data_IF_854603323811
#
_entry.id   IF_854603323811
#
_cell.length_a   1.000
_cell.length_b   1.000
_cell.length_c   1.000
_cell.angle_alpha   90.00
_cell.angle_beta   90.00
_cell.angle_gamma   90.00
#
_symmetry.space_group_name_H-M   'P 1'
#
loop_
_entity.id
_entity.type
_entity.pdbx_description
1 polymer ?
#
# COMPACT_ATOMS: atom_id res chain seq x y z
N UNK A 1 38.41 13.54 0.85
CA UNK A 1 37.03 12.72 0.83
C UNK A 1 36.15 13.63 1.54
N UNK A 2 35.20 13.78 1.17
CA UNK A 2 33.89 14.57 1.41
C UNK A 2 32.80 13.56 1.96
N UNK A 3 32.99 14.20 3.23
CA UNK A 3 31.94 13.42 4.48
C UNK A 3 30.77 13.82 3.34
N UNK A 4 29.81 12.66 2.85
CA UNK A 4 28.28 12.69 2.98
C UNK A 4 27.87 12.97 4.30
N UNK A 5 27.06 13.70 4.72
CA UNK A 5 26.52 14.28 5.59
C UNK A 5 24.81 13.13 5.22
N UNK A 6 25.03 12.26 5.90
CA UNK A 6 23.90 11.51 5.40
C UNK A 6 22.44 12.59 6.22
N UNK A 7 21.29 12.87 5.36
CA UNK A 7 20.14 13.60 5.51
C UNK A 7 19.71 12.66 6.94
N UNK A 8 19.47 13.55 8.34
CA UNK A 8 18.97 13.41 9.17
C UNK A 8 17.42 12.50 9.23
N UNK A 9 17.42 11.06 9.76
CA UNK A 9 16.55 10.43 9.90
C UNK A 9 15.28 10.98 10.56
N UNK A 10 13.92 11.34 9.53
CA UNK A 10 12.74 11.35 10.07
C UNK A 10 11.86 10.63 10.89
N UNK A 11 12.04 10.75 11.94
CA UNK A 11 11.35 9.76 12.35
C UNK A 11 9.68 10.59 13.35
N UNK A 12 9.71 11.68 13.36
CA UNK A 12 8.72 12.90 13.66
C UNK A 12 8.27 14.36 12.99
N UNK A 13 6.98 14.10 12.54
CA UNK A 13 6.61 15.57 12.00
C UNK A 13 6.27 16.32 13.22
N UNK A 14 6.71 17.82 12.94
CA UNK A 14 5.96 18.92 13.89
C UNK A 14 5.87 19.95 12.80
N UNK A 15 4.02 20.14 12.65
CA UNK A 15 3.83 21.19 11.31
C UNK A 15 3.05 22.25 12.25
N UNK A 16 3.10 23.08 13.32
CA UNK A 16 2.20 23.99 14.38
C UNK A 16 1.01 24.47 13.55
N UNK A 17 1.02 24.62 12.45
CA UNK A 17 0.08 25.46 11.78
C UNK A 17 -0.73 24.32 10.99
N UNK A 18 -0.59 23.07 10.97
CA UNK A 18 -1.29 22.37 10.49
C UNK A 18 -1.87 21.62 11.48
N UNK A 19 -3.00 20.83 10.94
CA UNK A 19 -4.36 20.27 12.04
C UNK A 19 -3.50 18.45 11.88
N UNK A 20 -2.52 17.78 12.72
CA UNK A 20 -2.84 16.64 12.55
C UNK A 20 -4.26 16.07 12.55
N UNK A 21 -4.10 15.41 11.65
CA UNK A 21 -5.46 14.32 10.86
C UNK A 21 -5.18 12.54 11.71
N UNK A 22 -3.79 12.49 11.67
CA UNK A 22 -3.95 10.89 11.72
C UNK A 22 -2.10 10.75 11.45
N UNK A 23 -1.31 9.95 12.70
CA UNK A 23 -0.04 9.52 12.78
C UNK A 23 -0.13 7.86 12.69
N UNK A 24 0.69 7.25 11.85
CA UNK A 24 0.34 6.03 11.70
C UNK A 24 1.68 5.61 11.97
N UNK A 25 2.11 4.06 11.64
CA UNK A 25 3.30 3.12 12.19
C UNK A 25 4.57 4.16 11.06
N UNK A 26 4.05 4.73 9.88
CA UNK A 26 5.42 4.86 9.31
C UNK A 26 4.68 6.44 8.68
N UNK A 27 3.67 7.29 8.89
CA UNK A 27 2.82 7.96 8.10
C UNK A 27 2.61 8.79 9.12
N UNK A 28 2.79 10.41 9.07
CA UNK A 28 2.04 11.55 9.39
C UNK A 28 0.87 12.13 8.66
N UNK A 29 0.22 12.55 8.81
CA UNK A 29 -1.50 12.85 8.09
C UNK A 29 -1.75 13.77 8.25
N UNK A 30 -1.70 15.07 7.90
CA UNK A 30 -2.43 16.57 8.02
C UNK A 30 -3.42 16.75 7.10
N UNK A 31 -3.81 18.05 7.60
CA UNK A 31 -5.41 18.45 7.21
C UNK A 31 -4.84 19.94 6.43
N UNK A 32 -5.55 19.34 4.83
CA UNK A 32 -4.96 21.32 4.77
C UNK A 32 -6.50 21.48 3.62
N UNK A 33 -6.91 22.82 4.21
CA UNK A 33 -8.13 22.98 3.45
C UNK A 33 -9.13 22.16 4.56
N UNK A 34 -10.34 22.26 3.49
CA UNK A 34 -11.22 21.12 3.67
C UNK A 34 -11.21 19.64 3.28
N UNK A 35 -10.70 19.84 2.07
CA UNK A 35 -10.95 18.60 1.37
C UNK A 35 -9.62 17.90 0.80
N UNK A 36 -8.28 18.32 1.26
CA UNK A 36 -7.01 17.81 1.20
C UNK A 36 -6.76 17.30 2.60
N UNK A 37 -5.69 16.37 1.76
CA UNK A 37 -4.70 16.13 3.58
C UNK A 37 -3.14 16.03 2.62
N UNK A 38 -2.57 16.32 3.57
CA UNK A 38 -0.77 16.10 3.40
C UNK A 38 -0.08 14.74 3.87
N UNK A 39 0.24 13.57 3.44
CA UNK A 39 0.99 12.76 3.83
C UNK A 39 2.08 12.65 3.59
N UNK A 40 2.84 12.27 5.05
CA UNK A 40 3.85 12.66 5.19
C UNK A 40 4.33 11.54 5.40
N UNK A 41 4.86 10.40 4.95
CA UNK A 41 5.97 9.65 4.90
C UNK A 41 7.65 9.96 5.55
N UNK A 42 7.45 8.68 6.57
CA UNK A 42 8.62 8.98 8.18
C UNK A 42 9.57 8.00 7.95
N UNK A 43 10.50 7.66 8.34
CA UNK A 43 11.65 6.86 8.23
C UNK A 43 11.55 5.94 8.89
N UNK A 44 10.01 5.92 9.83
CA UNK A 44 10.10 4.55 10.71
C UNK A 44 9.90 3.67 9.91
N UNK A 45 10.31 2.65 11.09
CA UNK A 45 10.06 1.09 10.52
C UNK A 45 9.14 0.48 11.33
N UNK A 46 7.85 -0.30 11.20
CA UNK A 46 7.82 -1.44 11.80
C UNK A 46 7.65 -2.55 11.81
N UNK A 47 7.68 -3.50 12.67
CA UNK A 47 7.80 -5.21 12.55
C UNK A 47 6.81 -5.78 13.70
N UNK A 48 5.97 -6.21 13.39
CA UNK A 48 4.94 -7.19 14.30
C UNK A 48 3.95 -5.65 15.08
N UNK A 49 3.83 -5.15 14.35
CA UNK A 49 2.96 -4.09 14.94
C UNK A 49 3.67 -2.96 15.77
N UNK A 50 5.11 -3.23 15.89
CA UNK A 50 5.65 -2.25 16.46
C UNK A 50 6.33 -1.44 15.89
N UNK A 51 6.40 -0.03 16.39
CA UNK A 51 7.24 1.12 15.37
C UNK A 51 8.37 0.96 16.16
N UNK A 52 9.63 0.37 15.64
CA UNK A 52 11.21 0.32 15.73
C UNK A 52 12.00 1.76 16.28
N UNK A 53 12.51 1.77 17.50
CA UNK A 53 13.16 2.90 17.99
C UNK A 53 14.43 3.51 16.53
N UNK A 54 15.01 3.40 15.90
CA UNK A 54 15.53 3.74 14.88
C UNK A 54 15.10 4.28 13.77
N UNK A 55 15.01 4.63 12.55
CA UNK A 55 14.54 4.92 11.01
C UNK A 55 15.44 4.05 10.40
N UNK A 56 15.12 4.69 9.23
CA UNK A 56 15.75 3.40 7.92
C UNK A 56 15.97 5.05 7.21
N UNK A 57 17.08 5.24 6.95
CA UNK A 57 17.53 6.28 6.22
C UNK A 57 16.70 6.45 4.64
N UNK A 58 15.95 7.83 4.58
CA UNK A 58 15.57 8.04 3.24
C UNK A 58 14.13 7.14 2.65
N UNK A 59 14.08 6.02 4.20
CA UNK A 59 12.66 5.13 3.45
C UNK A 59 11.55 5.81 3.04
N UNK A 60 10.72 7.11 4.06
CA UNK A 60 10.05 7.98 3.46
C UNK A 60 9.85 7.95 2.02
N UNK A 61 11.04 8.91 1.38
CA UNK A 61 11.50 9.10 0.58
C UNK A 61 11.23 8.34 -0.76
N UNK A 62 12.03 6.66 -0.38
CA UNK A 62 12.02 6.07 -1.37
C UNK A 62 10.27 5.32 -1.53
N UNK A 63 9.36 5.52 -0.20
CA UNK A 63 8.07 5.22 -0.40
C UNK A 63 7.43 5.53 -1.46
N UNK A 64 7.58 7.03 -1.23
CA UNK A 64 6.43 8.05 -1.66
C UNK A 64 7.30 8.01 -3.38
N UNK A 65 8.21 7.91 -3.96
CA UNK A 65 8.55 7.77 -5.31
C UNK A 65 7.86 6.75 -5.87
N UNK A 66 8.15 5.61 -5.12
CA UNK A 66 7.68 4.39 -5.69
C UNK A 66 5.82 4.51 -5.43
N UNK A 67 5.11 5.17 -4.83
CA UNK A 67 3.61 5.00 -4.98
C UNK A 67 3.42 6.24 -6.49
N UNK A 68 4.12 7.62 -6.48
CA UNK A 68 4.27 8.69 -7.55
C UNK A 68 4.35 7.36 -8.54
N UNK A 69 5.38 6.72 -8.90
CA UNK A 69 5.82 5.86 -10.20
C UNK A 69 4.13 5.13 -10.67
N UNK A 70 3.51 4.53 -9.47
CA UNK A 70 2.66 3.96 -9.81
C UNK A 70 1.61 4.61 -9.92
N UNK A 71 0.90 5.78 -9.21
CA UNK A 71 0.36 6.56 -9.88
C UNK A 71 0.14 6.58 -11.09
N UNK A 72 1.03 7.02 -11.63
CA UNK A 72 1.46 7.33 -13.37
C UNK A 72 1.04 6.73 -13.83
N UNK A 73 1.96 5.40 -13.79
CA UNK A 73 1.98 4.21 -14.22
C UNK A 73 -0.17 3.45 -14.51
N UNK A 74 -0.29 3.64 -13.97
CA UNK A 74 -1.62 3.21 -13.50
C UNK A 74 -2.64 3.99 -13.81
N UNK A 75 -2.55 5.44 -14.06
CA UNK A 75 -3.16 6.47 -14.13
C UNK A 75 -4.72 6.28 -15.30
N UNK A 76 -4.49 5.40 -16.25
CA UNK A 76 -5.67 5.04 -17.25
C UNK A 76 -6.37 3.63 -16.68
N UNK A 77 -5.95 3.37 -15.75
CA UNK A 77 -6.35 1.80 -15.13
C UNK A 77 -7.52 2.50 -14.33
N UNK A 78 -7.18 3.30 -13.14
CA UNK A 78 -8.12 3.72 -12.02
C UNK A 78 -8.03 5.43 -11.84
N UNK A 79 -8.85 5.96 -11.56
CA UNK A 79 -8.62 7.37 -10.59
C UNK A 79 -7.63 7.07 -9.33
N UNK A 80 -7.03 8.28 -9.10
CA UNK A 80 -6.15 8.16 -7.87
C UNK A 80 -6.46 9.47 -6.89
N UNK A 81 -6.16 9.69 -5.72
CA UNK A 81 -6.16 10.75 -5.03
C UNK A 81 -5.21 11.94 -5.22
N UNK A 82 -4.24 11.49 -5.89
CA UNK A 82 -3.11 11.86 -5.90
C UNK A 82 -3.28 13.57 -6.90
N UNK A 83 -3.16 14.63 -5.56
CA UNK A 83 -2.98 16.39 -6.29
C UNK A 83 -2.00 16.57 -6.53
N UNK A 84 -0.77 16.48 -6.36
CA UNK A 84 0.88 17.02 -6.38
C UNK A 84 1.44 16.09 -5.26
N UNK A 85 3.19 15.75 -6.00
CA UNK A 85 4.06 15.57 -4.66
C UNK A 85 5.21 16.50 -4.65
N UNK A 86 5.15 17.64 -5.48
CA UNK A 86 5.83 18.70 -5.68
C UNK A 86 5.58 19.58 -5.20
N UNK A 87 6.39 19.95 -4.02
CA UNK A 87 6.14 21.02 -2.66
C UNK A 87 6.09 22.73 -3.41
N UNK A 88 6.56 22.89 -4.30
CA UNK A 88 6.22 24.35 -5.04
C UNK A 88 5.04 24.46 -5.48
N UNK A 89 4.35 23.42 -5.82
CA UNK A 89 2.67 23.62 -5.89
C UNK A 89 2.19 23.11 -4.63
N UNK A 90 2.88 23.26 -3.39
CA UNK A 90 1.54 22.94 -1.77
C UNK A 90 1.16 24.19 -2.09
N UNK A 91 -0.19 24.51 -1.04
CA UNK A 91 -0.55 25.19 -0.66
C UNK A 91 0.37 26.60 0.28
N UNK A 92 -0.18 27.61 0.61
CA UNK A 92 0.85 28.88 1.07
C UNK A 92 0.94 27.94 2.59
N UNK A 93 0.25 27.74 3.58
CA UNK A 93 -0.11 27.05 4.56
C UNK A 93 1.00 26.17 4.84
N UNK A 94 1.65 25.25 4.04
CA UNK A 94 2.34 24.21 3.87
C UNK A 94 3.94 24.67 3.33
N UNK A 95 4.13 25.69 2.49
CA UNK A 95 5.42 26.28 2.49
C UNK A 95 6.54 26.43 3.06
N UNK A 96 6.34 26.73 4.50
CA UNK A 96 7.48 26.94 5.60
C UNK A 96 7.90 25.43 6.01
N UNK A 97 7.36 24.31 5.17
CA UNK A 97 7.93 23.24 5.72
C UNK A 97 8.40 22.71 4.30
N UNK A 98 8.44 22.85 3.40
CA UNK A 98 8.76 22.06 2.07
C UNK A 98 10.40 21.72 1.87
N UNK A 99 11.27 22.01 2.67
CA UNK A 99 12.39 21.22 2.57
C UNK A 99 12.28 19.80 3.31
N UNK A 100 11.14 20.31 4.35
CA UNK A 100 11.69 18.33 5.31
C UNK A 100 9.80 17.16 4.35
N UNK A 101 9.46 18.02 3.38
CA UNK A 101 8.90 17.41 3.11
C UNK A 101 9.30 16.98 1.70
N UNK A 102 10.38 17.80 0.98
CA UNK A 102 10.66 17.38 0.03
C UNK A 102 10.66 16.10 -0.57
N UNK A 103 10.21 15.10 -1.23
CA UNK A 103 10.19 13.87 -2.16
C UNK A 103 9.95 12.91 -1.00
N UNK A 104 9.14 12.75 -0.35
CA UNK A 104 8.55 12.48 1.02
C UNK A 104 7.00 12.97 1.39
N UNK A 105 6.22 13.76 0.69
CA UNK A 105 5.32 13.86 1.09
C UNK A 105 3.99 14.00 0.15
N UNK A 106 2.64 13.53 -0.19
CA UNK A 106 1.86 13.47 -0.86
C UNK A 106 0.86 14.96 -0.84
N UNK A 107 0.13 16.19 -1.66
CA UNK A 107 -1.05 16.34 -1.37
C UNK A 107 -2.17 15.47 -1.91
N UNK A 108 -2.95 14.89 -1.02
CA UNK A 108 -4.20 14.48 -1.86
C UNK A 108 -5.64 14.80 -2.09
N UNK A 109 -6.50 14.12 -2.35
CA UNK A 109 -8.06 14.97 -2.25
C UNK A 109 -8.35 13.71 -1.19
N UNK A 110 -8.93 14.53 -0.64
CA UNK A 110 -9.81 13.36 0.70
C UNK A 110 -10.54 12.76 -0.02
N UNK A 111 -10.60 11.51 0.14
CA UNK A 111 -11.67 10.70 -0.01
C UNK A 111 -12.50 9.76 1.26
N UNK A 112 -13.84 9.11 0.77
CA UNK A 112 -14.49 8.85 2.20
C UNK A 112 -14.20 7.29 1.85
N UNK A 113 -13.34 6.40 3.04
CA UNK A 113 -12.36 5.22 2.62
C UNK A 113 -13.32 4.22 2.62
N UNK A 114 -13.67 3.34 2.08
CA UNK A 114 -13.91 1.88 2.58
C UNK A 114 -13.64 1.54 3.15
N UNK A 115 -14.52 0.17 4.12
CA UNK A 115 -14.16 -0.26 5.39
C UNK A 115 -12.87 -1.31 5.15
N UNK A 116 -12.56 -1.79 4.24
CA UNK A 116 -12.12 -2.92 3.94
C UNK A 116 -10.55 -2.60 3.53
N UNK A 117 -10.04 -3.34 3.37
CA UNK A 117 -8.37 -3.52 2.10
C UNK A 117 -8.67 -4.60 1.58
N UNK A 118 -8.31 -4.01 0.04
CA UNK A 118 -8.50 -4.86 -1.21
C UNK A 118 -7.05 -5.17 -1.18
N UNK A 119 -7.08 -6.67 -0.94
CA UNK A 119 -5.74 -7.65 -1.37
C UNK A 119 -5.85 -8.73 -2.46
N UNK A 120 -4.97 -8.50 -3.04
CA UNK A 120 -4.42 -9.29 -4.16
C UNK A 120 -3.28 -10.29 -4.35
N UNK A 121 -3.94 -11.58 -4.49
CA UNK A 121 -2.86 -12.23 -4.31
C UNK A 121 -2.42 -13.19 -5.56
N UNK A 122 -0.97 -12.89 -6.20
CA UNK A 122 -0.33 -13.74 -7.71
C UNK A 122 -0.01 -15.17 -7.10
N UNK A 123 0.78 -15.10 -5.91
CA UNK A 123 1.09 -16.21 -5.18
C UNK A 123 1.02 -16.63 -3.95
N UNK A 124 1.15 -17.87 -3.34
CA UNK A 124 0.89 -18.61 -1.90
C UNK A 124 1.21 -18.42 -0.99
N UNK A 125 1.37 -16.99 -0.20
CA UNK A 125 2.16 -16.59 0.84
C UNK A 125 1.65 -15.90 2.13
N UNK A 126 2.45 -15.78 3.09
CA UNK A 126 1.98 -15.25 4.30
C UNK A 126 0.44 -15.46 4.65
N UNK A 127 -0.61 -14.88 5.14
CA UNK A 127 -1.61 -14.95 5.54
C UNK A 127 -2.36 -16.14 4.82
N UNK A 128 -2.51 -16.00 3.40
CA UNK A 128 -2.82 -16.89 2.81
C UNK A 128 -2.62 -18.22 2.56
N UNK A 129 -1.15 -18.28 2.66
CA UNK A 129 -0.31 -19.44 3.36
C UNK A 129 -0.79 -20.17 4.60
N UNK A 130 -0.96 -19.79 5.47
CA UNK A 130 -1.19 -20.10 6.40
C UNK A 130 -3.18 -20.82 6.11
N UNK A 131 -4.03 -19.95 5.65
CA UNK A 131 -5.66 -19.92 5.69
C UNK A 131 -5.06 -21.40 4.72
N UNK A 132 -4.74 -21.99 3.56
CA UNK A 132 -4.56 -22.85 2.79
C UNK A 132 -4.31 -24.06 3.25
N UNK A 133 -2.97 -23.70 4.37
CA UNK A 133 -2.81 -24.92 4.48
C UNK A 133 -3.38 -25.33 5.77
N UNK A 134 -4.17 -24.83 6.34
CA UNK A 134 -5.17 -25.02 7.61
C UNK A 134 -6.95 -25.60 6.72
N UNK A 135 -6.71 -24.81 5.68
CA UNK A 135 -8.90 -25.17 5.12
C UNK A 135 -8.62 -26.04 3.23
N UNK A 136 -7.03 -25.62 2.75
CA UNK A 136 -7.25 -25.43 1.43
C UNK A 136 -7.66 -24.60 0.88
N UNK A 137 -8.12 -23.72 1.53
CA UNK A 137 -8.53 -22.29 0.73
C UNK A 137 -8.11 -20.93 1.04
N UNK A 138 -8.70 -19.98 0.84
CA UNK A 138 -8.08 -18.67 1.02
C UNK A 138 -8.99 -17.83 1.04
N UNK A 139 -9.83 -17.05 1.94
CA UNK A 139 -10.95 -16.30 1.95
C UNK A 139 -12.03 -16.86 1.45
N UNK A 140 -12.75 -18.36 1.38
CA UNK A 140 -13.50 -18.91 0.99
C UNK A 140 -13.40 -19.30 -0.50
N UNK A 141 -12.36 -19.14 -0.99
CA UNK A 141 -11.86 -19.53 -2.49
C UNK A 141 -11.01 -20.70 -1.99
N UNK A 142 -11.81 -22.02 -3.24
CA UNK A 142 -11.01 -23.15 -3.35
C UNK A 142 -9.94 -23.19 -4.10
N UNK A 143 -8.72 -23.35 -3.82
CA UNK A 143 -7.60 -24.01 -4.43
C UNK A 143 -7.21 -25.59 -4.90
N UNK A 144 -6.67 -25.33 -5.84
CA UNK A 144 -5.89 -26.57 -6.26
C UNK A 144 -5.22 -27.23 -4.90
N UNK A 145 -5.03 -28.52 -5.11
CA UNK A 145 -4.91 -29.28 -3.66
C UNK A 145 -3.21 -29.84 -4.41
N UNK A 146 -2.18 -29.67 -2.94
CA UNK A 146 -0.86 -29.78 -3.58
C UNK A 146 0.23 -28.58 -3.72
N UNK A 147 -0.55 -27.42 -3.56
CA UNK A 147 0.03 -25.89 -3.59
C UNK A 147 1.16 -26.11 -2.27
N UNK A 148 2.29 -25.20 -2.87
CA UNK A 148 3.07 -25.39 -1.47
C UNK A 148 3.21 -23.93 -1.23
N UNK A 149 3.89 -23.40 -0.24
CA UNK A 149 4.37 -22.15 0.16
C UNK A 149 5.15 -21.34 -1.11
N UNK A 150 4.91 -20.16 -1.81
CA UNK A 150 5.41 -19.42 -2.72
C UNK A 150 5.02 -19.70 -3.91
N UNK A 151 3.99 -20.86 -4.09
CA UNK A 151 3.68 -21.33 -5.22
C UNK A 151 2.60 -19.99 -5.52
N UNK A 152 3.14 -19.88 -7.56
CA UNK A 152 2.13 -19.18 -8.29
C UNK A 152 1.02 -19.61 -8.13
N UNK A 153 -0.06 -18.77 -8.08
CA UNK A 153 -1.54 -19.26 -8.38
C UNK A 153 -1.98 -19.07 -9.85
N UNK A 154 -2.55 -20.47 -10.72
CA UNK A 154 -3.12 -20.08 -11.78
C UNK A 154 -3.57 -19.04 -12.02
N UNK A 155 -4.43 -17.80 -11.40
CA UNK A 155 -4.83 -16.46 -11.58
C UNK A 155 -4.60 -16.06 -10.39
N UNK A 156 -4.47 -14.65 -10.40
CA UNK A 156 -4.55 -13.45 -8.93
C UNK A 156 -5.90 -14.28 -8.45
N UNK A 157 -5.94 -14.01 -7.03
CA UNK A 157 -6.97 -14.06 -6.34
C UNK A 157 -7.52 -12.64 -5.43
N UNK A 158 -8.45 -12.45 -5.36
CA UNK A 158 -8.76 -11.28 -5.03
C UNK A 158 -9.38 -11.80 -3.33
N UNK A 159 -8.61 -11.00 -1.94
CA UNK A 159 -8.79 -11.70 -0.92
C UNK A 159 -8.60 -10.36 0.29
N UNK A 160 -9.98 -10.08 0.40
CA UNK A 160 -9.93 -8.81 1.52
C UNK A 160 -9.76 -9.07 2.83
N UNK A 161 -9.80 -7.94 3.36
CA UNK A 161 -9.87 -7.68 4.66
C UNK A 161 -10.23 -6.77 5.70
N UNK A 162 -11.02 -6.88 6.56
CA UNK A 162 -11.39 -5.99 7.19
C UNK A 162 -10.37 -4.52 7.30
N UNK A 163 -10.67 -3.69 7.72
CA UNK A 163 -9.72 -2.53 8.71
C UNK A 163 -10.19 -2.88 10.06
N UNK A 164 -8.76 -3.83 10.91
CA UNK A 164 -9.28 -3.90 12.50
C UNK A 164 -9.10 -2.17 13.03
N UNK A 165 -10.30 -1.93 13.47
CA UNK A 165 -9.58 -0.85 14.56
C UNK A 165 -8.92 -1.24 15.70
N UNK A 166 -9.06 -2.33 16.05
CA UNK A 166 -8.00 -2.69 17.16
C UNK A 166 -7.67 -4.39 17.10
N UNK A 167 -6.13 -4.72 16.77
CA UNK A 167 -5.76 -5.66 16.46
C UNK A 167 -5.39 -5.85 15.25
N UNK A 168 -5.36 -7.15 14.36
CA UNK A 168 -4.90 -7.42 13.28
C UNK A 168 -6.30 -7.53 11.78
N UNK A 169 -5.85 -7.16 10.69
CA UNK A 169 -7.05 -7.18 9.82
C UNK A 169 -7.20 -8.57 9.33
N UNK A 170 -8.66 -8.51 9.33
CA UNK A 170 -9.25 -10.51 9.44
C UNK A 170 -8.97 -10.75 7.86
N UNK A 171 -8.79 -11.90 6.98
CA UNK A 171 -9.40 -12.40 5.84
C UNK A 171 -10.27 -12.30 5.83
N UNK A 172 -11.33 -11.63 5.34
CA UNK A 172 -12.68 -12.06 4.91
C UNK A 172 -12.84 -12.43 4.00
N UNK A 173 -14.48 -13.41 3.64
CA UNK A 173 -14.86 -13.74 2.14
C UNK A 173 -15.54 -12.72 1.16
N UNK A 174 -15.65 -12.67 -0.01
CA UNK A 174 -16.13 -12.10 -1.09
C UNK A 174 -17.18 -11.44 -0.70
N UNK A 175 -17.94 -12.77 -0.09
CA UNK A 175 -19.97 -12.39 0.21
C UNK A 175 -20.16 -11.18 1.63
N UNK A 176 -18.84 -11.52 3.15
CA UNK A 176 -18.91 -10.90 4.20
C UNK A 176 -18.44 -9.60 3.58
N UNK A 177 -17.24 -9.25 2.70
CA UNK A 177 -17.38 -7.88 2.34
C UNK A 177 -18.06 -7.20 1.78
N UNK A 178 -19.30 -8.06 0.96
CA UNK A 178 -20.41 -7.47 0.57
C UNK A 178 -21.84 -7.03 1.71
N UNK A 179 -21.66 -7.42 2.63
CA UNK A 179 -22.12 -6.88 3.84
C UNK A 179 -21.57 -5.69 4.63
N UNK A 180 -20.38 -5.75 4.27
CA UNK A 180 -19.42 -4.10 4.60
C UNK A 180 -19.55 -3.11 3.93
N UNK A 181 -20.20 -3.45 2.24
CA UNK A 181 -20.30 -2.73 1.10
C UNK A 181 -21.06 -2.91 0.25
N UNK A 182 -21.66 -2.32 -0.48
CA UNK A 182 -22.50 -1.75 -1.47
C UNK A 182 -21.80 -3.48 -2.33
N UNK A 183 -22.78 -4.13 -3.01
CA UNK A 183 -22.62 -5.39 -3.53
C UNK A 183 -22.18 -5.09 -5.21
N UNK A 184 -22.70 -4.02 -5.63
CA UNK A 184 -21.73 -3.43 -6.65
C UNK A 184 -20.45 -2.91 -6.50
N UNK A 185 -20.21 -1.90 -5.68
CA UNK A 185 -18.64 -1.40 -5.31
C UNK A 185 -18.20 -2.36 -5.17
N UNK A 186 -18.55 -3.62 -4.26
CA UNK A 186 -17.41 -4.91 -3.74
C UNK A 186 -16.81 -5.17 -5.32
N UNK A 187 -17.86 -5.28 -6.38
CA UNK A 187 -17.53 -6.18 -7.47
C UNK A 187 -16.30 -5.14 -8.47
N UNK A 188 -16.60 -3.69 -7.96
CA UNK A 188 -15.78 -3.08 -8.69
C UNK A 188 -14.26 -2.58 -7.66
N UNK A 189 -14.61 -3.05 -6.53
CA UNK A 189 -13.37 -2.51 -6.25
C UNK A 189 -12.27 -4.48 -6.46
N UNK A 190 -12.99 -5.20 -6.26
CA UNK A 190 -12.47 -6.73 -6.79
C UNK A 190 -11.96 -6.21 -8.09
N UNK A 191 -12.64 -6.23 -9.27
CA UNK A 191 -12.71 -6.12 -10.40
C UNK A 191 -10.75 -4.75 -11.13
N UNK A 192 -11.61 -3.70 -10.13
CA UNK A 192 -10.22 -2.90 -10.40
C UNK A 192 -8.96 -3.68 -9.69
N UNK A 193 -9.02 -4.20 -8.33
CA UNK A 193 -7.53 -4.74 -7.35
C UNK A 193 -6.86 -5.43 -8.38
N UNK A 194 -7.86 -6.68 -9.29
CA UNK A 194 -7.22 -7.45 -9.85
C UNK A 194 -6.48 -7.14 -11.49
N UNK A 195 -7.44 -6.10 -11.68
CA UNK A 195 -6.74 -5.43 -13.36
C UNK A 195 -5.12 -4.22 -12.77
N UNK A 196 -5.34 -3.52 -11.52
CA UNK A 196 -4.24 -2.86 -11.17
C UNK A 196 -3.20 -4.11 -11.09
N UNK A 197 -3.39 -5.16 -9.78
CA UNK A 197 -2.24 -5.67 -9.41
C UNK A 197 -1.64 -6.71 -10.90
N UNK A 198 -2.59 -6.94 -11.90
CA UNK A 198 -2.35 -7.72 -13.27
C UNK A 198 -1.30 -6.99 -13.90
N UNK A 199 -1.72 -5.95 -14.08
CA UNK A 199 -0.57 -4.74 -14.75
C UNK A 199 -0.01 -4.38 -14.40
N UNK A 200 0.60 -3.90 -12.84
CA UNK A 200 1.48 -4.03 -11.88
C UNK A 200 2.23 -5.49 -11.85
N UNK A 201 2.14 -6.36 -11.79
CA UNK A 201 2.73 -7.55 -12.05
C UNK A 201 3.73 -8.20 -13.23
N UNK A 202 2.67 -7.70 -14.36
CA UNK A 202 3.51 -7.96 -15.65
C UNK A 202 4.61 -6.86 -15.93
N UNK A 203 4.40 -5.79 -15.63
CA UNK A 203 5.93 -4.77 -15.89
C UNK A 203 6.67 -4.90 -14.29
N UNK A 204 6.67 -5.46 -13.19
CA UNK A 204 7.50 -5.60 -12.26
C UNK A 204 8.59 -6.73 -12.83
N UNK A 205 7.70 -7.65 -13.56
CA UNK A 205 8.49 -8.80 -14.29
C UNK A 205 9.72 -8.76 -15.15
N UNK A 206 9.01 -7.56 -15.71
CA UNK A 206 9.88 -7.24 -16.73
C UNK A 206 11.16 -6.78 -16.19
N UNK A 207 10.91 -5.84 -14.85
CA UNK A 207 12.73 -5.63 -14.28
C UNK A 207 13.09 -6.68 -13.38
N UNK A 208 12.62 -8.05 -13.33
CA UNK A 208 12.96 -9.02 -12.37
C UNK A 208 12.54 -9.16 -10.96
N UNK A 209 11.46 -8.32 -10.74
CA UNK A 209 10.90 -8.18 -9.95
C UNK A 209 9.25 -9.14 -9.86
N UNK A 210 9.46 -9.84 -8.90
CA UNK A 210 7.63 -10.56 -8.62
C UNK A 210 7.19 -9.94 -7.33
N UNK A 211 5.78 -9.33 -8.03
CA UNK A 211 5.11 -9.24 -6.82
C UNK A 211 4.13 -10.15 -6.98
N UNK A 212 4.65 -10.70 -5.18
CA UNK A 212 3.54 -11.70 -4.89
C UNK A 212 2.07 -11.42 -4.16
N UNK A 213 2.10 -10.68 -3.25
CA UNK A 213 0.96 -9.94 -2.96
C UNK A 213 0.87 -8.50 -3.04
N UNK A 214 -0.66 -7.96 -3.11
CA UNK A 214 -0.26 -6.53 -2.48
C UNK A 214 -1.67 -6.07 -2.09
N UNK A 215 -1.52 -5.03 -1.26
CA UNK A 215 -2.81 -4.29 -0.79
C UNK A 215 -3.11 -3.15 -1.05
N UNK A 216 -4.75 -2.64 -1.34
CA UNK A 216 -5.04 -1.79 -2.15
C UNK A 216 -6.22 -1.03 -1.09
N UNK A 217 -5.92 0.12 -1.11
CA UNK A 217 -6.82 1.02 -0.18
C UNK A 217 -7.76 1.73 -1.05
N UNK A 218 -8.56 1.48 -1.04
CA UNK A 218 -9.96 2.84 -2.23
C UNK A 218 -10.94 3.78 -1.52
N UNK A 219 -11.21 4.50 -1.96
CA UNK A 219 -12.26 5.82 -0.99
C UNK A 219 -13.25 6.35 -2.53
N UNK A 220 -14.04 6.78 -1.96
CA UNK A 220 -15.40 7.43 -2.69
C UNK A 220 -14.43 8.90 -2.51
N UNK A 221 -14.70 9.64 -4.35
CA UNK A 221 -14.24 10.94 -4.39
C UNK A 221 -15.33 11.49 -5.67
N UNK A 222 -15.72 12.71 -6.19
CA UNK A 222 -16.38 13.51 -6.75
C UNK A 222 -16.05 12.57 -8.52
N UNK A 223 -15.22 11.51 -8.54
CA UNK A 223 -14.73 11.02 -9.50
C UNK A 223 -15.15 9.48 -9.56
N UNK A 224 -15.68 9.25 -8.29
CA UNK A 224 -16.40 7.98 -8.12
C UNK A 224 -15.15 7.21 -7.37
N UNK A 225 -15.19 5.48 -7.48
CA UNK A 225 -13.76 4.62 -6.66
C UNK A 225 -12.56 5.54 -6.98
N UNK A 226 -11.86 5.97 -5.87
CA UNK A 226 -10.16 6.37 -6.41
C UNK A 226 -9.51 5.38 -5.50
N UNK A 227 -8.52 5.41 -6.21
CA UNK A 227 -6.86 4.50 -5.17
C UNK A 227 -6.65 5.29 -4.47
N UNK A 228 -6.41 5.20 -3.10
CA UNK A 228 -5.83 6.37 -2.21
C UNK A 228 -4.94 5.61 -1.78
N UNK A 229 -4.62 6.16 -0.45
CA UNK A 229 -3.21 5.49 0.02
C UNK A 229 -1.66 5.57 -0.68
N UNK A 230 -1.04 4.76 0.14
CA UNK A 230 0.25 4.27 -1.52
C UNK A 230 -0.16 2.94 -1.63
N UNK A 231 0.66 2.52 -2.71
CA UNK A 231 0.11 2.00 -3.67
C UNK A 231 1.82 1.14 -3.99
N UNK A 232 1.32 -0.04 -4.06
CA UNK A 232 2.61 -1.13 -4.71
C UNK A 232 3.86 -0.69 -4.10
N UNK A 233 4.12 -0.66 -2.75
CA UNK A 233 5.29 -0.31 -1.98
C UNK A 233 5.75 -1.15 -0.96
N UNK A 234 6.97 -1.61 -0.58
CA UNK A 234 7.63 -2.51 -0.17
C UNK A 234 6.25 -2.71 1.46
N UNK A 235 6.08 -1.39 1.48
CA UNK A 235 5.22 -1.56 3.34
C UNK A 235 3.46 -2.23 2.90
N UNK A 236 3.25 -2.23 1.75
CA UNK A 236 2.03 -2.53 1.22
C UNK A 236 1.94 -3.76 0.63
N UNK A 237 2.99 -4.45 0.07
CA UNK A 237 3.37 -5.36 -0.94
C UNK A 237 4.30 -6.55 -0.69
N UNK A 238 4.46 -7.52 -1.32
CA UNK A 238 5.49 -8.36 -0.95
C UNK A 238 6.69 -8.79 -2.61
N UNK A 239 7.48 -7.79 -2.36
CA UNK A 239 8.13 -7.60 -3.35
C UNK A 239 9.72 -8.69 -3.52
N UNK A 240 9.59 -10.24 -4.80
CA UNK A 240 11.06 -11.16 -4.45
C UNK A 240 11.54 -10.64 -5.57
N UNK A 241 12.87 -11.22 -5.57
CA UNK A 241 14.28 -10.89 -6.67
C UNK A 241 13.28 -12.12 -7.77
N UNK A 242 13.31 -12.07 -8.78
CA UNK A 242 12.68 -12.88 -9.94
C UNK A 242 13.47 -13.66 -10.00
N UNK A 243 15.12 -13.56 -9.78
CA UNK A 243 16.34 -14.75 -10.15
C UNK A 243 16.70 -15.64 -9.28
N UNK A 244 15.99 -15.21 -8.00
CA UNK A 244 16.33 -16.08 -6.50
C UNK A 244 14.63 -16.61 -5.98
N UNK A 245 14.21 -16.62 -7.03
CA UNK A 245 12.15 -17.31 -6.78
C UNK A 245 12.63 -18.62 -6.79
N UNK A 246 12.46 -19.34 -5.60
CA UNK A 246 11.78 -20.97 -5.44
C UNK A 246 10.92 -21.43 -5.05
N UNK A 247 10.02 -21.43 -5.48
CA UNK A 247 8.71 -22.34 -4.73
C UNK A 247 8.60 -22.99 -4.13
N UNK A 248 8.48 -23.35 -2.75
CA UNK A 248 7.78 -24.38 -1.61
C UNK A 248 9.17 -24.05 -0.80
N UNK A 249 9.23 -22.75 -0.45
CA UNK A 249 9.84 -22.20 0.55
C UNK A 249 9.38 -20.78 0.76
N UNK A 250 9.51 -20.55 2.27
CA UNK A 250 9.67 -19.11 2.02
C UNK A 250 10.72 -17.93 1.38
N UNK A 251 10.05 -16.65 0.34
CA UNK A 251 11.06 -16.10 0.06
C UNK A 251 11.63 -15.04 0.70
N UNK A 252 13.00 -14.92 0.09
CA UNK A 252 13.92 -13.38 0.49
C UNK A 252 12.93 -12.29 -0.26
N UNK A 253 12.61 -11.14 0.29
CA UNK A 253 11.40 -9.73 0.25
C UNK A 253 12.55 -8.84 -0.08
N UNK A 254 12.51 -7.97 -0.52
CA UNK A 254 13.07 -6.87 -0.70
C UNK A 254 12.97 -5.85 0.21
N UNK A 255 12.09 -6.27 1.41
CA UNK A 255 11.94 -5.25 2.37
C UNK A 255 11.82 -6.20 4.14
N UNK A 256 10.95 -7.53 4.15
CA UNK A 256 11.06 -7.86 5.50
C UNK A 256 12.19 -9.27 5.11
#
# INVERSE_FOLDING_TARGET
MTTQTLDPVLLKTAFPNLELFASGKVRDVYRVGNDRLLFVATDRISAFDYVLATGIPHKGRVLTQISMFWFDFLQQTVANHLVTADVSNYPAEVQPYADQLRGRSMLVQRAEMFPVECVVRGYLSGSGWKEYKAAGSVCGIKLPSGLRESDKLPEPIFTPATKATTGHDENISFEDMCKLVDPEEAKQLRDLSIAIYTKAADYARTKGIIIADTKFEFGKTAAGITLADEVLTPDSSRFWPAELYSPGMSQQSFDK
#
